data_IF_605044505278
#
_entry.id   IF_605044505278
#
_cell.length_a   1.000
_cell.length_b   1.000
_cell.length_c   1.000
_cell.angle_alpha   90.00
_cell.angle_beta   90.00
_cell.angle_gamma   90.00
#
_symmetry.space_group_name_H-M   'P 1'
#
loop_
_entity.id
_entity.type
_entity.pdbx_description
1 polymer ?
#
# COMPACT_ATOMS: atom_id res chain seq x y z
N UNK A 1 0.03 49.74 -11.55
CA UNK A 1 -0.51 49.11 -10.27
C UNK A 1 -0.12 47.94 -9.50
N UNK A 2 0.51 47.98 -8.26
CA UNK A 2 1.04 46.62 -7.91
C UNK A 2 0.09 46.13 -7.52
N UNK A 3 0.06 44.74 -7.15
CA UNK A 3 -0.62 43.65 -6.38
C UNK A 3 -0.09 43.49 -4.95
N UNK A 4 -0.20 44.27 -3.67
CA UNK A 4 0.65 43.24 -2.39
C UNK A 4 -0.22 42.13 -2.12
N UNK A 5 0.08 41.02 -1.61
CA UNK A 5 -0.36 40.22 -1.17
C UNK A 5 -0.09 39.57 0.27
N UNK A 6 0.74 40.64 0.95
CA UNK A 6 1.55 40.07 2.00
C UNK A 6 0.50 39.85 3.22
N UNK A 7 -0.96 40.41 3.04
CA UNK A 7 -1.96 40.64 4.15
C UNK A 7 -3.00 39.94 3.54
N UNK A 8 -2.34 39.22 2.76
CA UNK A 8 -3.47 38.06 2.21
C UNK A 8 -3.48 36.75 3.23
N UNK A 9 -4.66 36.54 3.91
CA UNK A 9 -5.01 35.37 4.78
C UNK A 9 -4.01 33.84 3.65
N UNK A 10 -4.11 32.76 4.65
CA UNK A 10 -2.74 31.31 3.99
C UNK A 10 -4.52 30.94 3.30
N UNK A 11 -4.40 30.75 2.34
CA UNK A 11 -5.80 30.34 1.82
C UNK A 11 -6.16 28.40 2.29
N UNK A 12 -6.53 28.97 3.16
CA UNK A 12 -7.62 27.50 3.87
C UNK A 12 -8.45 27.27 3.02
N UNK A 13 -7.50 26.06 2.27
CA UNK A 13 -8.65 25.02 1.91
C UNK A 13 -9.10 24.20 2.25
N UNK A 14 -10.94 24.70 2.54
CA UNK A 14 -11.83 24.01 3.42
C UNK A 14 -11.75 22.66 3.43
N UNK A 15 -11.73 21.99 4.61
CA UNK A 15 -11.58 21.05 4.98
C UNK A 15 -12.37 20.07 4.35
N UNK A 16 -12.51 19.55 3.04
CA UNK A 16 -13.93 19.04 2.18
C UNK A 16 -14.47 18.15 3.09
N UNK A 17 -15.58 18.03 2.97
CA UNK A 17 -16.83 17.47 3.49
C UNK A 17 -16.24 15.86 3.78
N UNK A 18 -16.21 14.81 4.22
CA UNK A 18 -16.15 13.59 4.38
C UNK A 18 -16.53 12.95 2.84
N UNK A 19 -16.26 12.13 1.76
CA UNK A 19 -16.61 11.24 1.17
C UNK A 19 -18.11 10.37 2.02
N UNK A 20 -19.20 10.44 1.63
CA UNK A 20 -19.97 9.28 2.57
C UNK A 20 -19.40 7.97 2.83
N UNK A 21 -19.41 7.23 4.08
CA UNK A 21 -18.98 6.04 4.25
C UNK A 21 -19.50 5.08 3.31
N UNK A 22 -18.90 4.22 2.83
CA UNK A 22 -19.63 3.28 1.10
C UNK A 22 -19.57 3.77 0.11
N UNK A 23 -19.12 4.74 0.13
CA UNK A 23 -19.32 5.19 -1.68
C UNK A 23 -18.22 4.37 -2.53
N UNK A 24 -18.95 4.07 -3.21
CA UNK A 24 -18.57 3.38 -4.56
C UNK A 24 -17.94 4.35 -5.52
N UNK A 25 -16.94 4.65 -6.14
CA UNK A 25 -16.42 5.53 -6.82
C UNK A 25 -15.19 4.83 -7.97
N UNK A 26 -15.42 5.39 -9.11
CA UNK A 26 -14.14 5.69 -10.18
C UNK A 26 -12.88 6.51 -9.35
N UNK A 27 -11.78 6.15 -9.17
CA UNK A 27 -11.03 6.80 -8.10
C UNK A 27 -9.33 6.91 -9.04
N UNK A 28 -8.84 8.36 -9.35
CA UNK A 28 -7.07 8.24 -9.46
C UNK A 28 -6.06 7.75 -9.03
N UNK A 29 -5.44 7.37 -8.59
CA UNK A 29 -4.32 7.65 -7.74
C UNK A 29 -3.28 8.40 -8.33
N UNK A 30 -2.19 9.39 -7.38
CA UNK A 30 -1.42 10.00 -7.72
C UNK A 30 -0.38 9.55 -6.58
N UNK A 31 0.97 9.22 -6.85
CA UNK A 31 1.97 9.26 -5.83
C UNK A 31 2.85 10.31 -5.47
N UNK A 32 2.89 10.55 -3.90
CA UNK A 32 3.46 11.52 -3.62
C UNK A 32 4.80 11.19 -3.69
N UNK A 33 5.81 11.88 -4.04
CA UNK A 33 7.33 11.70 -3.75
C UNK A 33 7.87 11.76 -2.38
N UNK A 34 7.96 11.08 -1.10
CA UNK A 34 8.68 10.52 -0.23
C UNK A 34 10.15 11.17 0.27
N UNK A 35 10.91 11.03 -1.03
CA UNK A 35 12.45 10.84 -0.90
C UNK A 35 13.05 10.04 -0.83
N UNK A 36 13.06 9.12 -0.95
CA UNK A 36 13.50 7.93 -0.15
C UNK A 36 13.40 6.84 -1.48
N UNK A 37 14.78 6.12 -2.10
CA UNK A 37 14.62 5.48 -3.03
C UNK A 37 13.78 4.20 -2.80
N UNK A 38 13.17 4.01 -3.58
CA UNK A 38 12.58 2.03 -3.88
C UNK A 38 13.61 1.40 -3.63
N UNK A 39 12.94 -0.33 -4.41
CA UNK A 39 13.89 -1.03 -4.77
C UNK A 39 14.47 -1.05 -6.03
N UNK A 40 14.04 -0.56 -6.90
CA UNK A 40 14.39 -0.41 -8.15
C UNK A 40 14.97 1.29 -8.64
N UNK A 41 15.95 1.54 -9.60
CA UNK A 41 15.89 2.86 -10.28
C UNK A 41 14.40 3.56 -10.89
N UNK A 42 13.21 3.04 -11.02
CA UNK A 42 12.14 3.89 -11.41
C UNK A 42 11.42 4.11 -9.83
N UNK A 43 12.10 3.92 -9.18
CA UNK A 43 11.14 3.84 -8.13
C UNK A 43 11.94 5.11 -7.11
N UNK A 44 13.10 5.93 -7.80
CA UNK A 44 14.47 6.36 -7.06
C UNK A 44 13.15 8.15 -6.43
N UNK A 45 13.57 8.52 -4.86
CA UNK A 45 13.04 9.21 -4.45
C UNK A 45 11.78 9.43 -4.17
N UNK A 46 10.84 7.56 -4.23
CA UNK A 46 9.44 8.03 -4.22
C UNK A 46 8.72 7.35 -3.19
N UNK A 47 9.77 6.52 -1.97
CA UNK A 47 9.10 6.60 -0.82
C UNK A 47 9.21 7.44 0.24
N UNK A 48 8.29 7.32 1.04
CA UNK A 48 8.68 7.94 2.49
C UNK A 48 8.62 6.82 3.65
N UNK A 49 9.82 7.76 4.40
CA UNK A 49 9.91 6.80 5.94
C UNK A 49 9.17 7.12 6.15
N UNK A 50 8.61 6.05 7.40
CA UNK A 50 8.06 6.11 8.58
C UNK A 50 8.43 6.87 9.76
N UNK A 51 8.20 7.60 10.60
CA UNK A 51 8.96 8.34 11.50
C UNK A 51 9.35 7.54 12.84
N UNK A 52 8.61 6.34 13.01
CA UNK A 52 9.30 5.96 14.13
C UNK A 52 9.65 4.25 13.95
N UNK A 53 9.72 3.85 12.72
CA UNK A 53 10.07 2.54 12.45
C UNK A 53 10.81 2.41 11.01
N UNK A 54 11.70 1.04 10.41
CA UNK A 54 12.12 1.09 9.47
C UNK A 54 11.30 0.94 8.44
N UNK A 55 10.04 1.17 8.77
CA UNK A 55 9.06 1.26 7.39
C UNK A 55 9.05 2.33 6.05
N UNK A 56 8.74 1.54 5.42
CA UNK A 56 9.06 2.67 4.15
C UNK A 56 7.85 2.25 2.98
N UNK A 57 7.07 3.72 2.75
CA UNK A 57 5.57 3.33 2.50
C UNK A 57 5.57 4.45 0.78
N UNK A 58 4.51 3.74 -0.26
CA UNK A 58 3.94 4.87 -0.71
C UNK A 58 2.93 5.72 -0.21
N UNK A 59 3.12 7.30 -0.42
CA UNK A 59 1.98 8.20 0.14
C UNK A 59 0.81 8.21 -0.84
N UNK A 60 -0.06 7.72 -0.77
CA UNK A 60 -0.95 7.92 -2.20
C UNK A 60 -1.97 8.81 -1.92
N UNK A 61 -2.28 9.41 -2.82
CA UNK A 61 -3.22 10.40 -3.15
C UNK A 61 -4.57 9.59 -3.74
N UNK A 62 -5.54 9.56 -3.40
CA UNK A 62 -6.37 9.11 -4.28
C UNK A 62 -7.99 10.36 -4.95
N UNK A 63 -7.99 10.62 -5.87
CA UNK A 63 -8.88 12.05 -6.41
C UNK A 63 -10.05 10.49 -7.31
N UNK A 64 -11.53 11.10 -7.24
CA UNK A 64 -12.23 10.44 -7.44
C UNK A 64 -12.73 11.35 -8.97
N UNK A 65 -12.79 10.79 -10.19
CA UNK A 65 -12.92 11.27 -11.36
C UNK A 65 -13.92 11.37 -12.17
N UNK A 66 -15.20 10.78 -11.49
CA UNK A 66 -16.31 11.25 -11.99
C UNK A 66 -17.54 11.02 -10.12
N UNK A 67 -18.72 11.19 -11.19
CA UNK A 67 -19.84 10.93 -10.03
C UNK A 67 -20.02 11.77 -9.19
N UNK A 68 -20.84 11.79 -7.96
CA UNK A 68 -21.80 12.23 -7.04
C UNK A 68 -20.34 13.34 -6.39
N UNK A 69 -19.06 12.76 -6.32
CA UNK A 69 -17.92 13.04 -5.51
C UNK A 69 -16.64 13.18 -6.30
N UNK A 70 -17.13 13.83 -7.50
CA UNK A 70 -16.16 13.96 -8.20
C UNK A 70 -14.89 15.34 -7.65
N UNK A 71 -13.59 14.87 -8.03
CA UNK A 71 -12.70 15.98 -7.41
C UNK A 71 -12.24 15.96 -6.16
N UNK A 72 -13.07 15.56 -5.30
CA UNK A 72 -12.83 14.80 -3.78
C UNK A 72 -12.01 14.23 -3.52
N UNK A 73 -10.94 14.20 -2.80
CA UNK A 73 -9.76 13.45 -2.39
C UNK A 73 -9.47 12.94 -0.90
N UNK A 74 -8.81 12.02 -1.39
CA UNK A 74 -8.56 11.05 -0.08
C UNK A 74 -7.00 10.50 0.19
N UNK A 75 -6.25 9.97 1.05
CA UNK A 75 -4.89 9.56 1.20
C UNK A 75 -4.53 8.48 2.01
N UNK A 76 -4.06 7.70 1.28
CA UNK A 76 -4.05 6.32 2.25
C UNK A 76 -1.89 6.21 2.05
N UNK A 77 -1.38 5.55 2.96
CA UNK A 77 0.06 5.02 3.10
C UNK A 77 -0.44 3.63 2.83
N UNK A 78 0.73 2.82 1.89
CA UNK A 78 0.99 1.72 1.65
C UNK A 78 2.13 1.14 2.07
N UNK A 79 2.55 0.57 3.08
CA UNK A 79 3.75 -0.16 3.68
C UNK A 79 4.08 -1.23 2.54
N UNK A 80 5.69 -0.91 2.16
CA UNK A 80 6.49 -1.54 0.72
C UNK A 80 7.87 -2.17 1.19
N UNK A 81 8.34 -1.79 2.57
CA UNK A 81 9.36 -2.23 2.99
C UNK A 81 9.53 -2.22 4.46
N UNK A 82 10.14 -2.70 5.52
CA UNK A 82 10.29 -2.95 6.64
C UNK A 82 8.68 -3.16 7.51
N UNK A 83 8.83 -2.86 8.50
CA UNK A 83 8.01 -3.43 9.83
C UNK A 83 8.28 -4.92 10.33
N UNK A 84 6.71 -4.95 10.38
CA UNK A 84 6.72 -6.73 11.48
C UNK A 84 7.49 -7.69 10.62
N UNK A 85 7.77 -8.50 10.30
CA UNK A 85 7.76 -9.89 9.61
C UNK A 85 7.31 -10.98 10.04
N UNK A 86 6.99 -11.49 9.18
CA UNK A 86 6.04 -13.11 9.38
C UNK A 86 7.65 -13.97 9.13
N UNK A 87 7.17 -15.66 9.48
CA UNK A 87 7.95 -16.12 9.85
C UNK A 87 8.93 -17.31 8.84
N UNK A 88 8.77 -16.17 7.69
CA UNK A 88 9.31 -15.94 6.53
C UNK A 88 10.20 -15.23 6.51
N UNK A 89 10.40 -14.13 6.83
CA UNK A 89 11.23 -12.99 7.12
C UNK A 89 10.47 -12.02 6.23
N UNK A 90 9.08 -12.04 5.92
CA UNK A 90 8.73 -11.26 5.16
C UNK A 90 7.78 -10.13 5.51
N UNK A 91 7.78 -8.49 5.04
CA UNK A 91 6.98 -7.84 5.80
C UNK A 91 5.99 -8.22 5.70
N UNK A 92 4.66 -8.13 6.39
CA UNK A 92 3.11 -8.56 6.80
C UNK A 92 2.48 -7.52 5.83
N UNK A 93 3.16 -6.12 6.13
CA UNK A 93 2.41 -4.89 5.98
C UNK A 93 2.98 -4.70 4.33
N UNK A 94 3.90 -5.02 3.57
CA UNK A 94 4.17 -5.55 1.91
C UNK A 94 3.12 -6.58 2.08
N UNK A 95 2.96 -7.76 2.39
CA UNK A 95 2.33 -8.96 1.65
C UNK A 95 0.94 -7.95 1.92
N UNK A 96 0.26 -7.51 2.65
CA UNK A 96 -0.87 -6.75 2.18
C UNK A 96 -0.91 -5.68 1.17
N UNK A 97 -0.27 -4.90 1.01
CA UNK A 97 0.03 -3.91 0.24
C UNK A 97 -0.04 -4.37 -1.62
N UNK A 98 0.68 -5.55 -1.14
CA UNK A 98 0.56 -6.38 -2.62
C UNK A 98 -0.58 -6.75 -3.21
N UNK A 99 -1.07 -7.48 -1.85
CA UNK A 99 -2.56 -7.71 -2.73
C UNK A 99 -3.72 -6.43 -2.88
N UNK A 100 -3.42 -5.32 -2.11
CA UNK A 100 -3.91 -3.83 -2.74
C UNK A 100 -3.70 -3.55 -4.21
N UNK A 101 -2.33 -3.60 -4.34
CA UNK A 101 -1.79 -3.01 -5.88
C UNK A 101 -2.28 -3.79 -6.72
N UNK A 102 -1.93 -5.62 -6.83
CA UNK A 102 -2.35 -6.31 -7.36
C UNK A 102 -4.07 -6.05 -7.68
N UNK A 103 -5.16 -5.70 -6.49
CA UNK A 103 -6.46 -5.48 -6.93
C UNK A 103 -6.82 -4.05 -7.57
N UNK A 104 -5.69 -3.41 -7.51
CA UNK A 104 -6.16 -2.32 -8.09
C UNK A 104 -5.80 -2.43 -9.68
N UNK A 105 -4.65 -3.23 -9.88
CA UNK A 105 -4.44 -3.58 -11.38
C UNK A 105 -5.56 -4.69 -11.87
N UNK A 106 -6.16 -5.33 -11.05
CA UNK A 106 -7.34 -6.43 -11.32
C UNK A 106 -8.93 -5.56 -12.02
N UNK A 107 -8.68 -4.21 -11.22
CA UNK A 107 -9.79 -3.47 -11.38
C UNK A 107 -9.81 -2.72 -12.45
N UNK A 108 -7.98 -1.69 -12.34
CA UNK A 108 -8.51 -0.82 -13.68
C UNK A 108 -8.28 -1.77 -14.97
N UNK A 109 -7.90 -3.13 -15.16
CA UNK A 109 -8.00 -3.51 -16.45
C UNK A 109 -8.93 -4.71 -16.51
N UNK A 110 -10.14 -4.90 -15.58
CA UNK A 110 -11.08 -5.67 -16.10
C UNK A 110 -10.47 -7.08 -15.59
N UNK A 111 -9.40 -7.39 -15.40
CA UNK A 111 -9.00 -9.06 -15.13
C UNK A 111 -10.40 -9.63 -13.54
N UNK A 112 -10.05 -10.90 -13.84
CA UNK A 112 -10.82 -11.84 -13.25
C UNK A 112 -9.25 -11.79 -12.43
N UNK A 113 -9.65 -11.64 -10.74
CA UNK A 113 -8.37 -12.21 -9.96
C UNK A 113 -8.09 -13.61 -9.70
N UNK A 114 -9.24 -14.68 -10.20
CA UNK A 114 -8.78 -15.99 -9.97
C UNK A 114 -8.11 -16.44 -12.02
N UNK A 115 -8.06 -15.74 -12.97
CA UNK A 115 -7.31 -16.13 -13.97
C UNK A 115 -5.89 -16.02 -14.03
N UNK A 116 -5.32 -17.09 -13.87
CA UNK A 116 -4.02 -17.25 -13.61
C UNK A 116 -2.84 -17.70 -15.15
N UNK A 117 -3.65 -16.93 -16.03
CA UNK A 117 -3.12 -17.53 -17.72
C UNK A 117 -2.12 -16.34 -17.27
N UNK A 118 -1.04 -16.97 -18.28
CA UNK A 118 0.30 -15.92 -18.49
C UNK A 118 0.02 -14.65 -18.65
N UNK A 119 -0.66 -14.44 -19.90
CA UNK A 119 -1.69 -13.50 -20.32
C UNK A 119 -2.37 -12.14 -18.96
N UNK A 120 -3.03 -12.73 -18.18
CA UNK A 120 -3.42 -12.21 -16.91
C UNK A 120 -2.19 -12.24 -15.67
N UNK A 121 -0.77 -13.00 -15.41
CA UNK A 121 0.01 -12.54 -14.93
C UNK A 121 0.72 -11.42 -15.46
N UNK A 122 0.93 -11.60 -16.73
CA UNK A 122 1.81 -10.42 -17.63
C UNK A 122 1.45 -8.77 -17.11
N UNK A 123 -0.10 -8.56 -17.48
CA UNK A 123 -0.24 -7.46 -16.91
C UNK A 123 -0.59 -7.17 -15.39
N UNK A 124 0.15 -8.62 -14.81
CA UNK A 124 0.13 -8.22 -13.23
C UNK A 124 1.81 -7.38 -12.94
N UNK A 125 3.06 -7.81 -13.70
CA UNK A 125 4.03 -7.57 -13.77
C UNK A 125 4.44 -6.38 -13.56
N UNK A 126 4.80 -5.38 -12.42
CA UNK A 126 4.87 -3.88 -13.08
C UNK A 126 6.98 -4.03 -12.77
N UNK A 127 7.34 -2.58 -13.76
CA UNK A 127 8.80 -2.71 -13.71
C UNK A 127 9.48 -1.98 -12.60
N UNK A 128 8.42 -1.39 -11.57
CA UNK A 128 8.57 -0.10 -10.64
C UNK A 128 7.09 0.07 -9.96
N UNK A 129 7.29 0.54 -8.58
CA UNK A 129 5.90 0.67 -8.09
C UNK A 129 5.48 2.49 -8.70
N UNK A 130 6.30 3.22 -8.95
CA UNK A 130 6.37 4.13 -9.73
C UNK A 130 4.79 4.11 -10.57
N UNK A 131 5.12 2.50 -11.20
CA UNK A 131 4.31 2.54 -12.24
C UNK A 131 2.53 2.13 -12.15
N UNK A 132 2.27 2.71 -10.64
CA UNK A 132 0.72 2.63 -9.84
C UNK A 132 0.19 3.57 -9.94
N UNK A 133 1.63 5.05 -10.83
CA UNK A 133 0.89 6.66 -10.28
C UNK A 133 0.20 6.60 -11.36
N UNK A 134 -1.25 7.08 -11.54
CA UNK A 134 -2.33 7.68 -12.20
C UNK A 134 -2.88 6.37 -12.39
N UNK A 135 -2.78 5.09 -12.06
CA UNK A 135 -3.75 3.83 -12.38
C UNK A 135 -5.04 4.65 -11.76
N UNK A 136 -6.23 4.38 -12.54
CA UNK A 136 -7.89 4.34 -12.31
C UNK A 136 -8.32 2.78 -12.19
N UNK A 137 -9.26 2.95 -11.33
CA UNK A 137 -9.73 1.54 -10.66
C UNK A 137 -10.88 1.90 -9.79
N UNK A 138 -11.68 1.02 -9.26
CA UNK A 138 -12.72 1.36 -8.55
C UNK A 138 -13.06 0.85 -6.91
N UNK A 139 -13.10 2.12 -6.67
CA UNK A 139 -12.96 1.88 -4.65
C UNK A 139 -14.37 1.70 -4.42
N UNK A 140 -14.53 1.32 -3.06
CA UNK A 140 -15.20 1.80 -2.18
C UNK A 140 -14.46 2.05 -0.95
N UNK A 141 -15.34 3.53 -0.66
CA UNK A 141 -14.71 4.18 0.08
C UNK A 141 -14.91 4.52 1.44
N UNK A 142 -14.51 4.36 2.63
CA UNK A 142 -14.85 4.51 3.70
C UNK A 142 -14.66 5.73 4.57
N UNK A 143 -15.35 5.89 5.66
CA UNK A 143 -14.81 6.73 6.49
C UNK A 143 -14.44 6.17 8.17
N UNK A 144 -12.81 6.39 8.35
CA UNK A 144 -12.06 5.87 9.15
C UNK A 144 -12.26 7.05 10.43
N UNK A 145 -12.89 6.40 11.42
CA UNK A 145 -13.24 7.01 12.62
C UNK A 145 -11.23 7.51 13.33
N UNK A 146 -10.95 8.92 14.01
CA UNK A 146 -10.21 9.24 14.12
C UNK A 146 -9.57 8.46 15.51
N UNK A 147 -8.05 7.81 15.66
CA UNK A 147 -7.71 7.58 16.91
C UNK A 147 -8.00 8.45 18.18
N UNK A 148 -8.03 9.49 17.52
CA UNK A 148 -7.81 10.57 19.20
C UNK A 148 -9.16 11.32 18.56
N UNK A 149 -10.32 11.34 18.92
CA UNK A 149 -11.14 12.20 18.56
C UNK A 149 -11.08 13.88 18.96
N UNK A 150 -10.50 13.57 20.20
CA UNK A 150 -9.80 15.09 20.86
C UNK A 150 -8.74 16.17 19.89
N UNK A 151 -7.99 15.26 19.39
CA UNK A 151 -6.96 15.83 18.45
C UNK A 151 -7.23 15.41 16.86
N UNK A 152 -8.04 15.09 16.27
CA UNK A 152 -8.07 14.36 14.79
C UNK A 152 -9.43 14.12 14.66
N UNK A 153 -9.58 14.72 13.13
CA UNK A 153 -10.65 14.19 12.57
C UNK A 153 -10.92 13.08 11.65
N UNK A 154 -12.14 12.85 11.67
CA UNK A 154 -11.93 11.33 11.01
C UNK A 154 -11.89 11.73 9.68
N UNK A 155 -11.43 10.58 8.71
CA UNK A 155 -10.51 10.60 7.06
C UNK A 155 -11.31 9.40 6.40
N UNK A 156 -11.33 9.70 5.42
CA UNK A 156 -11.67 8.80 3.95
C UNK A 156 -10.49 8.05 3.76
N UNK A 157 -10.82 6.49 3.21
CA UNK A 157 -10.01 5.85 2.90
C UNK A 157 -10.06 4.69 2.56
N UNK A 158 -9.38 3.97 1.40
CA UNK A 158 -9.93 2.99 0.96
C UNK A 158 -9.91 1.79 1.54
N UNK A 159 -11.46 1.40 1.46
CA UNK A 159 -11.91 0.11 2.49
C UNK A 159 -11.62 -1.26 1.59
N UNK A 160 -12.05 -1.18 0.43
CA UNK A 160 -11.57 -1.83 -0.31
C UNK A 160 -11.37 -1.49 -2.18
N UNK A 161 -10.66 -2.09 -2.61
CA UNK A 161 -11.00 -2.05 -4.21
C UNK A 161 -11.90 -3.04 -4.78
N UNK A 162 -12.87 -2.91 -5.67
CA UNK A 162 -14.08 -3.31 -6.19
C UNK A 162 -13.71 -4.35 -7.45
N UNK A 163 -13.83 -5.24 -7.64
CA UNK A 163 -12.88 -6.00 -8.49
C UNK A 163 -14.33 -6.54 -9.62
N UNK A 164 -13.68 -7.01 -10.93
CA UNK A 164 -14.81 -7.11 -12.24
C UNK A 164 -16.28 -8.13 -12.02
N UNK A 165 -16.03 -9.14 -10.63
CA UNK A 165 -16.75 -9.97 -10.26
C UNK A 165 -18.05 -9.37 -9.58
N UNK A 166 -17.60 -7.79 -8.74
CA UNK A 166 -18.36 -7.56 -7.85
C UNK A 166 -19.72 -6.96 -8.47
N UNK A 167 -20.99 -6.86 -8.37
CA UNK A 167 -22.22 -6.39 -8.98
C UNK A 167 -22.05 -4.47 -8.98
N UNK A 168 -21.33 -4.01 -7.98
CA UNK A 168 -21.06 -2.59 -8.61
C UNK A 168 -20.16 -2.26 -9.13
N UNK A 169 -19.02 -2.86 -9.37
CA UNK A 169 -18.32 -2.50 -10.34
C UNK A 169 -18.53 -2.46 -12.24
N UNK A 170 -19.42 -3.30 -12.14
CA UNK A 170 -20.33 -3.30 -13.89
C UNK A 170 -21.29 -1.44 -13.83
N UNK A 171 -21.76 -1.41 -12.89
CA UNK A 171 -22.58 -0.32 -12.40
C UNK A 171 -21.63 1.08 -12.37
N UNK A 172 -20.69 0.93 -12.12
CA UNK A 172 -19.92 2.44 -11.67
C UNK A 172 -19.09 2.22 -13.39
N UNK A 173 -18.40 1.48 -13.25
CA UNK A 173 -17.43 1.35 -15.12
C UNK A 173 -18.52 1.81 -16.01
N UNK A 174 -19.76 1.93 -16.03
CA UNK A 174 -21.05 2.10 -17.10
C UNK A 174 -21.21 4.01 -16.82
N UNK A 175 -20.47 4.51 -15.70
CA UNK A 175 -21.07 5.77 -15.18
C UNK A 175 -22.31 6.03 -14.14
N UNK A 176 -23.09 4.69 -13.93
CA UNK A 176 -23.96 4.83 -13.16
C UNK A 176 -23.97 4.91 -11.86
N UNK A 177 -24.88 5.88 -10.95
CA UNK A 177 -24.30 6.16 -9.60
C UNK A 177 -25.27 5.11 -8.70
N UNK A 178 -24.10 4.43 -7.57
CA UNK A 178 -24.10 3.55 -6.97
C UNK A 178 -25.12 4.25 -5.70
N UNK A 179 -25.68 3.58 -4.59
CA UNK A 179 -26.08 4.16 -3.63
C UNK A 179 -24.68 3.57 -2.41
N UNK A 180 -24.30 4.44 -1.43
CA UNK A 180 -23.36 4.48 -0.76
C UNK A 180 -23.83 2.90 0.33
N UNK A 181 -22.91 1.89 0.66
CA UNK A 181 -23.11 0.88 1.32
C UNK A 181 -22.07 1.17 2.76
N UNK A 182 -22.31 2.22 3.46
CA UNK A 182 -22.02 1.96 4.76
C UNK A 182 -21.32 0.58 5.75
N UNK A 183 -19.61 1.30 6.23
CA UNK A 183 -18.92 0.31 6.88
C UNK A 183 -19.63 0.52 8.21
N UNK A 184 -19.40 1.28 8.73
CA UNK A 184 -19.10 1.56 9.95
C UNK A 184 -17.97 1.53 10.99
N UNK A 185 -16.76 1.48 10.34
CA UNK A 185 -15.79 1.32 10.90
C UNK A 185 -15.17 1.37 12.11
N UNK A 186 -14.69 0.78 12.64
CA UNK A 186 -14.52 0.94 14.42
C UNK A 186 -13.20 2.29 14.44
N UNK A 187 -13.04 3.05 15.63
CA UNK A 187 -11.84 3.82 16.05
C UNK A 187 -10.61 2.93 15.75
N UNK A 188 -9.69 2.62 14.91
CA UNK A 188 -8.68 1.80 15.07
C UNK A 188 -7.11 2.53 16.45
N UNK A 189 -7.39 1.62 17.18
CA UNK A 189 -6.21 1.96 18.33
C UNK A 189 -5.30 2.04 17.66
N UNK A 190 -4.52 3.26 18.45
CA UNK A 190 -3.03 3.70 18.35
C UNK A 190 -1.99 2.95 18.76
N UNK A 191 -1.63 2.02 18.35
CA UNK A 191 -0.25 1.04 18.51
C UNK A 191 1.06 2.45 18.72
N UNK A 192 0.86 2.67 20.30
CA UNK A 192 2.18 3.24 20.55
C UNK A 192 2.84 2.71 20.30
N UNK A 193 3.83 2.57 19.86
CA UNK A 193 5.43 1.44 19.85
C UNK A 193 5.60 1.57 21.24
N UNK A 194 5.51 0.48 22.00
CA UNK A 194 6.03 0.06 23.42
C UNK A 194 7.50 0.02 23.42
N UNK A 195 8.09 0.92 23.89
CA UNK A 195 9.50 0.91 24.31
C UNK A 195 10.03 -0.08 25.00
N UNK A 196 10.89 -1.21 24.88
CA UNK A 196 11.20 -2.41 25.21
C UNK A 196 10.61 -2.56 26.74
N UNK A 197 9.91 -3.31 26.83
CA UNK A 197 9.31 -4.13 28.64
C UNK A 197 9.33 -5.58 28.23
N UNK A 198 10.76 -6.32 28.47
CA UNK A 198 11.33 -7.83 28.48
C UNK A 198 10.00 -8.20 29.18
N UNK A 199 8.65 -8.71 29.44
CA UNK A 199 8.07 -9.41 30.85
C UNK A 199 8.44 -10.95 30.26
N UNK A 200 9.45 -11.58 31.04
CA UNK A 200 10.16 -12.81 30.51
C UNK A 200 8.36 -13.97 30.78
N UNK A 201 8.17 -14.67 30.14
CA UNK A 201 7.68 -16.19 30.28
C UNK A 201 8.21 -16.95 31.35
N UNK A 202 8.47 -16.94 32.34
CA UNK A 202 8.76 -17.90 33.05
C UNK A 202 7.78 -17.87 34.57
N UNK A 203 6.38 -18.52 34.74
CA UNK A 203 5.54 -18.74 35.52
C UNK A 203 5.04 -19.90 35.03
N UNK A 204 5.60 -21.16 35.98
CA UNK A 204 4.99 -22.33 36.32
C UNK A 204 6.14 -23.38 36.16
N UNK A 205 6.50 -23.83 37.85
CA UNK A 205 7.07 -25.42 38.33
C UNK A 205 6.56 -26.41 38.25
N UNK A 206 6.65 -27.26 38.16
CA UNK A 206 7.73 -28.09 37.99
C UNK A 206 8.06 -29.44 37.00
N UNK A 207 8.68 -30.55 36.87
CA UNK A 207 9.31 -31.30 37.75
C UNK A 207 10.52 -31.88 37.22
N UNK A 208 11.39 -32.67 37.73
CA UNK A 208 12.89 -32.74 36.19
C UNK A 208 13.12 -34.75 36.23
N UNK A 209 13.96 -34.86 35.32
CA UNK A 209 14.72 -36.33 35.38
C UNK A 209 15.16 -36.04 34.07
N UNK A 210 16.54 -35.79 33.42
CA UNK A 210 17.56 -36.78 33.39
C UNK A 210 18.25 -37.48 32.34
N UNK A 211 19.82 -36.90 31.75
CA UNK A 211 20.40 -37.30 30.70
C UNK A 211 21.61 -36.86 29.66
N UNK A 212 22.98 -36.94 30.24
CA UNK A 212 23.53 -36.17 29.48
C UNK A 212 24.63 -36.98 28.08
N UNK A 213 25.10 -36.28 27.14
CA UNK A 213 26.74 -35.95 26.39
C UNK A 213 26.84 -36.84 25.51
N UNK A 214 27.14 -36.40 24.32
CA UNK A 214 28.37 -36.59 23.62
C UNK A 214 28.31 -35.11 22.21
N UNK A 215 29.30 -34.19 22.07
CA UNK A 215 30.97 -34.11 21.98
C UNK A 215 31.31 -35.18 20.83
N UNK A 216 32.14 -34.22 19.87
CA UNK A 216 32.44 -34.54 19.31
C UNK A 216 31.74 -33.94 17.70
N UNK A 217 32.79 -33.21 16.33
CA UNK A 217 34.18 -32.91 16.54
C UNK A 217 34.33 -31.85 15.37
N UNK A 218 35.08 -31.05 15.62
CA UNK A 218 35.42 -29.55 14.81
C UNK A 218 36.09 -30.29 13.80
N UNK A 219 36.07 -29.95 11.99
CA UNK A 219 37.13 -29.74 10.87
C UNK A 219 36.30 -28.82 9.86
N UNK A 220 37.51 -27.96 9.67
CA UNK A 220 37.58 -26.67 8.44
C UNK A 220 38.02 -27.54 7.51
N UNK A 221 36.90 -27.61 6.25
CA UNK A 221 38.19 -27.57 4.95
C UNK A 221 37.17 -26.80 3.37
N UNK A 222 38.15 -26.06 3.00
CA UNK A 222 38.02 -25.77 1.60
C UNK A 222 36.92 -25.68 1.04
N UNK A 223 36.29 -24.43 0.33
CA UNK A 223 35.49 -23.99 -0.66
C UNK A 223 36.33 -23.68 -2.29
N UNK A 224 35.59 -24.02 -3.24
CA UNK A 224 36.25 -23.89 -5.04
C UNK A 224 35.26 -23.01 -5.42
N UNK A 225 36.05 -22.12 -6.58
CA UNK A 225 35.49 -20.31 -6.96
C UNK A 225 33.87 -20.32 -7.59
N UNK A 226 34.12 -19.11 -7.70
CA UNK A 226 32.78 -18.41 -8.38
C UNK A 226 33.16 -18.51 -9.66
N UNK A 227 31.88 -19.02 -10.26
CA UNK A 227 31.42 -18.70 -11.89
C UNK A 227 30.71 -17.87 -12.27
N UNK A 228 31.35 -16.64 -12.92
CA UNK A 228 30.58 -15.57 -13.20
C UNK A 228 29.41 -15.19 -14.71
N UNK A 229 28.19 -15.21 -14.19
CA UNK A 229 27.33 -15.35 -15.41
C UNK A 229 27.37 -13.98 -16.09
N UNK A 230 27.56 -14.66 -17.25
CA UNK A 230 27.77 -13.78 -18.66
C UNK A 230 27.07 -12.44 -18.88
N UNK A 231 27.53 -11.14 -19.18
CA UNK A 231 26.95 -10.36 -19.49
C UNK A 231 25.65 -10.24 -20.17
N UNK A 232 24.35 -10.01 -20.01
CA UNK A 232 23.27 -9.17 -21.20
C UNK A 232 23.24 -8.12 -21.99
N UNK A 233 23.24 -7.84 -22.99
CA UNK A 233 23.70 -6.75 -23.86
C UNK A 233 22.01 -6.33 -23.28
N UNK A 234 22.23 -4.96 -23.87
CA UNK A 234 21.06 -3.91 -23.25
C UNK A 234 19.89 -4.11 -24.09
N UNK A 235 19.05 -4.61 -23.81
CA UNK A 235 17.47 -4.72 -24.07
C UNK A 235 16.93 -3.02 -24.28
N UNK A 236 16.33 -2.62 -25.23
CA UNK A 236 15.71 -1.40 -25.66
C UNK A 236 15.00 -0.85 -24.74
N UNK A 237 14.60 -0.02 -24.51
CA UNK A 237 13.66 1.04 -23.34
C UNK A 237 11.96 0.29 -24.04
N UNK A 238 11.54 -0.23 -23.26
CA UNK A 238 9.74 -0.29 -23.58
C UNK A 238 9.43 1.15 -22.44
N UNK A 239 8.56 1.63 -23.24
CA UNK A 239 7.70 3.13 -22.94
C UNK A 239 6.55 2.13 -21.62
N UNK A 240 6.74 3.61 -20.80
CA UNK A 240 5.46 4.00 -20.01
C UNK A 240 4.99 2.76 -18.68
N UNK A 241 5.05 3.92 -17.60
CA UNK A 241 3.61 3.15 -16.91
C UNK A 241 2.56 3.34 -17.08
N UNK A 242 1.48 2.33 -17.28
CA UNK A 242 0.28 2.31 -17.30
C UNK A 242 -0.89 2.84 -16.81
N UNK A 243 -1.95 2.07 -16.67
CA UNK A 243 -3.44 2.40 -17.12
C UNK A 243 -3.35 2.15 -19.08
N UNK A 244 -2.11 2.91 -19.40
CA UNK A 244 -1.90 2.36 -20.82
C UNK A 244 -1.99 1.01 -21.60
N UNK A 245 -2.65 0.92 -22.46
CA UNK A 245 -2.84 1.73 -23.89
C UNK A 245 -4.55 1.54 -24.20
N UNK A 246 -5.48 1.71 -23.17
CA UNK A 246 -6.94 1.09 -22.63
C UNK A 246 -7.44 0.39 -21.59
#
# INVERSE_FOLDING_TARGET
MSYDFNDAQAQRMPAGELIPDGTFAKVRMTIRPGGVNGSVPMDAGLLKAAAESDAKMLDCEFTVVEGPCVRRKFWQNFTVAGGKLDDKGQSIAWNISKASFRAMVDSALGLDPKDMSDAAKAKRVLLGLKQLDGITFVARIMVEPASDPDKYHDQNRLANVVLPGDQQYALIMKGETVEPEPINAKPRKSTKTAAGGNSPAWATEAAPAQGPQQQGGAAWSQQPPAAAPPQASPQPAANGPAWLNG
#
